data_IF_722089345247
#
_entry.id   IF_722089345247
#
_cell.length_a   1.000
_cell.length_b   1.000
_cell.length_c   1.000
_cell.angle_alpha   90.00
_cell.angle_beta   90.00
_cell.angle_gamma   90.00
#
_symmetry.space_group_name_H-M   'P 1'
#
loop_
_entity.id
_entity.type
_entity.pdbx_description
1 polymer ?
#
# COMPACT_ATOMS: atom_id res chain seq x y z
N UNK A 1 3.93 -6.82 35.51
CA UNK A 1 3.17 -6.60 34.50
C UNK A 1 3.44 -5.14 34.25
N UNK A 2 4.23 -4.99 33.76
CA UNK A 2 3.86 -3.57 32.39
C UNK A 2 3.57 -3.58 30.97
N UNK A 3 2.34 -3.12 30.49
CA UNK A 3 2.21 -3.31 29.25
C UNK A 3 2.93 -2.13 28.72
N UNK A 4 3.70 -2.45 27.63
CA UNK A 4 4.51 -1.41 26.81
C UNK A 4 3.43 -1.04 25.60
N UNK A 5 3.18 -0.38 25.92
CA UNK A 5 2.10 0.64 24.57
C UNK A 5 2.79 0.98 23.67
N UNK A 6 3.21 0.14 22.68
CA UNK A 6 3.80 0.46 21.17
C UNK A 6 3.10 2.29 21.25
N UNK A 7 4.49 2.91 21.27
CA UNK A 7 4.57 4.64 21.16
C UNK A 7 4.37 4.72 19.94
N UNK A 8 3.05 5.17 19.01
CA UNK A 8 3.10 5.47 17.60
C UNK A 8 4.93 6.67 17.41
N UNK A 9 5.74 6.42 16.37
CA UNK A 9 7.01 7.30 16.04
C UNK A 9 6.41 9.13 15.87
N UNK A 10 7.25 9.80 16.55
CA UNK A 10 6.93 10.70 16.74
C UNK A 10 7.14 11.39 15.02
N UNK A 11 6.59 12.24 15.23
CA UNK A 11 6.45 13.37 13.87
C UNK A 11 7.68 14.08 13.27
N UNK A 12 8.59 14.01 14.20
CA UNK A 12 10.36 14.14 13.33
C UNK A 12 10.88 13.07 12.98
N UNK A 13 10.23 11.61 13.35
CA UNK A 13 11.07 10.98 12.03
C UNK A 13 10.48 10.53 11.07
N UNK A 14 9.51 11.40 10.03
CA UNK A 14 9.15 11.34 9.22
C UNK A 14 9.64 12.33 8.45
N UNK A 15 9.56 13.65 9.23
CA UNK A 15 10.33 14.85 8.41
C UNK A 15 11.73 14.63 7.97
N UNK A 16 12.35 13.76 8.61
CA UNK A 16 14.25 13.85 8.24
C UNK A 16 14.53 13.38 7.00
N UNK A 17 13.72 12.03 6.93
CA UNK A 17 14.38 10.92 5.63
C UNK A 17 13.14 10.30 4.64
N UNK A 18 11.89 11.16 4.84
CA UNK A 18 11.22 9.87 3.38
C UNK A 18 9.89 10.93 2.65
N UNK A 19 10.54 10.61 1.83
CA UNK A 19 9.26 11.28 0.42
C UNK A 19 8.73 12.41 0.46
N UNK A 20 9.19 13.49 0.79
CA UNK A 20 9.25 15.08 0.60
C UNK A 20 9.95 15.35 -1.00
N UNK A 21 9.31 15.32 -1.88
CA UNK A 21 10.13 15.01 -3.37
C UNK A 21 11.29 16.21 -3.12
N UNK A 22 12.47 15.25 -2.66
CA UNK A 22 14.04 15.48 -3.29
C UNK A 22 14.17 14.25 -4.69
N UNK A 23 13.81 14.83 -5.28
CA UNK A 23 14.32 14.25 -6.92
C UNK A 23 16.02 13.96 -6.88
N UNK A 24 15.73 13.08 -5.84
CA UNK A 24 17.54 12.26 -5.78
C UNK A 24 16.87 11.21 -6.22
N UNK A 25 17.01 11.45 -7.23
CA UNK A 25 16.44 10.03 -7.87
C UNK A 25 17.88 9.01 -8.86
N UNK A 26 17.59 8.28 -7.19
CA UNK A 26 18.47 6.79 -7.17
C UNK A 26 17.73 5.47 -7.82
N UNK A 27 18.30 5.04 -8.44
CA UNK A 27 17.84 3.91 -9.05
C UNK A 27 17.27 2.86 -8.30
N UNK A 28 17.19 2.90 -6.61
CA UNK A 28 17.23 2.24 -5.90
C UNK A 28 16.17 2.71 -5.66
N UNK A 29 15.45 4.06 -4.79
CA UNK A 29 14.14 4.77 -4.66
C UNK A 29 12.96 4.28 -5.72
N UNK A 30 13.35 4.67 -7.13
CA UNK A 30 12.40 3.99 -8.30
C UNK A 30 12.33 2.75 -8.26
N UNK A 31 12.67 1.68 -7.93
CA UNK A 31 12.73 0.67 -7.94
C UNK A 31 11.83 0.32 -6.55
N UNK A 32 12.51 0.62 -5.40
CA UNK A 32 11.38 0.84 -4.30
C UNK A 32 9.61 1.49 -4.63
N UNK A 33 9.90 2.49 -5.24
CA UNK A 33 8.59 3.09 -5.34
C UNK A 33 7.87 2.11 -6.39
N UNK A 34 7.92 2.21 -7.26
CA UNK A 34 6.96 1.04 -8.33
C UNK A 34 6.90 -0.21 -8.11
N UNK A 35 7.73 -0.71 -7.52
CA UNK A 35 7.55 -2.36 -6.78
C UNK A 35 6.34 -2.54 -5.53
N UNK A 36 6.44 -1.31 -5.14
CA UNK A 36 5.88 -0.67 -4.05
C UNK A 36 3.97 -0.18 -4.71
N UNK A 37 4.25 0.14 -5.78
CA UNK A 37 2.97 0.71 -5.94
C UNK A 37 2.45 -0.92 -6.98
N UNK A 38 3.40 -2.26 -7.69
CA UNK A 38 2.75 -2.97 -8.17
C UNK A 38 2.45 -4.43 -7.31
N UNK A 39 3.11 -4.51 -5.81
CA UNK A 39 2.44 -4.71 -4.86
C UNK A 39 0.87 -4.46 -4.47
N UNK A 40 0.80 -3.24 -4.33
CA UNK A 40 -0.11 -3.12 -4.13
C UNK A 40 -1.53 -3.27 -4.88
N UNK A 41 -1.04 -3.09 -5.97
CA UNK A 41 -1.78 -2.97 -7.34
C UNK A 41 -2.59 -4.79 -7.33
N UNK A 42 -1.47 -5.51 -7.65
CA UNK A 42 -1.91 -6.81 -7.44
C UNK A 42 -2.24 -7.36 -5.99
N UNK A 43 -2.32 -6.99 -4.83
CA UNK A 43 -2.86 -7.24 -4.00
C UNK A 43 -4.61 -6.47 -4.10
N UNK A 44 -4.64 -5.70 -4.68
CA UNK A 44 -6.32 -4.84 -4.85
C UNK A 44 -6.87 -5.52 -5.50
N UNK A 45 -6.35 -6.26 -7.22
CA UNK A 45 -6.90 -7.44 -7.63
C UNK A 45 -7.17 -8.59 -7.22
N UNK A 46 -6.37 -9.24 -6.51
CA UNK A 46 -6.29 -10.49 -5.55
C UNK A 46 -7.87 -10.35 -4.51
N UNK A 47 -8.24 -8.91 -4.21
CA UNK A 47 -8.84 -8.88 -3.05
C UNK A 47 -10.26 -8.61 -3.37
N UNK A 48 -10.34 -7.92 -4.34
CA UNK A 48 -12.17 -7.53 -5.03
C UNK A 48 -11.96 -8.72 -6.54
N UNK A 49 -11.75 -9.66 -6.81
CA UNK A 49 -12.00 -10.92 -7.62
C UNK A 49 -12.80 -11.89 -7.15
N UNK A 50 -14.45 -11.55 -7.84
CA UNK A 50 -15.14 -12.34 -7.54
C UNK A 50 -15.13 -14.07 -7.89
N UNK A 51 -14.63 -14.48 -8.74
CA UNK A 51 -14.19 -15.50 -9.50
C UNK A 51 -13.25 -16.57 -7.83
N UNK A 52 -13.74 -17.87 -7.61
CA UNK A 52 -12.74 -19.06 -7.16
C UNK A 52 -11.26 -19.19 -7.79
N UNK A 53 -11.04 -19.23 -6.71
CA UNK A 53 -9.09 -19.39 -6.38
C UNK A 53 -8.72 -20.25 -7.34
N UNK A 54 -8.06 -19.90 -8.79
CA UNK A 54 -7.55 -20.38 -9.58
C UNK A 54 -6.07 -20.05 -9.72
N UNK A 55 -5.67 -20.86 -10.69
CA UNK A 55 -3.63 -20.56 -11.14
C UNK A 55 -3.39 -19.19 -11.21
N UNK A 56 -4.17 -18.49 -11.61
CA UNK A 56 -3.78 -16.99 -11.59
C UNK A 56 -3.58 -16.20 -10.12
N UNK A 57 -4.77 -16.96 -9.20
CA UNK A 57 -4.55 -16.30 -7.78
C UNK A 57 -2.82 -17.14 -7.01
N UNK A 58 -2.53 -18.44 -7.44
CA UNK A 58 -1.61 -18.78 -6.84
C UNK A 58 0.18 -18.02 -7.52
N UNK A 59 -0.05 -17.63 -8.83
CA UNK A 59 0.52 -17.31 -9.47
C UNK A 59 0.80 -15.55 -8.61
N UNK A 60 -0.01 -14.99 -8.57
CA UNK A 60 -0.38 -13.36 -7.61
C UNK A 60 0.28 -13.36 -6.17
N UNK A 61 -0.25 -14.66 -5.47
CA UNK A 61 0.31 -15.07 -4.34
C UNK A 61 2.13 -15.22 -3.96
N UNK A 62 2.47 -15.72 -5.29
CA UNK A 62 3.93 -16.19 -4.97
C UNK A 62 4.39 -14.96 -5.20
N UNK A 63 4.09 -14.42 -6.36
CA UNK A 63 5.03 -12.72 -6.75
C UNK A 63 4.56 -11.69 -5.75
N UNK A 64 3.37 -11.63 -5.07
CA UNK A 64 3.92 -10.95 -4.25
C UNK A 64 4.65 -10.71 -3.23
N UNK A 65 4.57 -12.16 -2.66
CA UNK A 65 5.31 -12.85 -1.31
C UNK A 65 6.75 -12.64 -1.59
N UNK A 66 7.43 -12.50 -2.79
CA UNK A 66 8.52 -12.40 -3.91
C UNK A 66 9.22 -10.86 -3.59
N UNK A 67 8.12 -10.07 -4.26
CA UNK A 67 8.03 -8.56 -4.57
C UNK A 67 8.06 -8.15 -3.05
N UNK A 68 7.55 -8.84 -2.01
CA UNK A 68 7.58 -7.89 -0.53
C UNK A 68 8.84 -7.92 -0.10
N UNK A 69 9.72 -9.24 0.03
CA UNK A 69 10.85 -9.32 0.77
C UNK A 69 11.77 -8.97 -0.07
N UNK A 70 11.79 -8.76 -1.41
CA UNK A 70 13.13 -8.25 -2.31
C UNK A 70 12.94 -6.36 -1.87
N UNK A 71 11.74 -6.08 -1.82
CA UNK A 71 11.83 -5.15 -1.12
C UNK A 71 12.26 -4.81 0.20
N UNK A 72 12.17 -5.04 1.00
CA UNK A 72 12.56 -5.09 2.06
C UNK A 72 14.30 -5.73 2.23
N UNK A 73 14.58 -6.71 1.65
CA UNK A 73 15.99 -6.47 1.40
C UNK A 73 16.63 -5.31 0.91
N UNK A 74 16.07 -4.69 -0.43
CA UNK A 74 16.93 -3.35 -1.17
C UNK A 74 16.73 -2.23 -0.27
N UNK A 75 15.60 -2.29 0.65
CA UNK A 75 15.40 -1.20 1.11
C UNK A 75 16.70 -1.14 2.57
N UNK A 76 16.34 -2.63 3.05
CA UNK A 76 17.92 -2.14 4.39
C UNK A 76 19.49 -2.26 3.94
N UNK A 77 19.40 -2.89 2.60
CA UNK A 77 20.66 -3.07 2.23
C UNK A 77 21.31 -1.60 1.83
N UNK A 78 22.21 -1.16 2.97
CA UNK A 78 22.93 -0.05 2.86
C UNK A 78 24.50 -0.20 2.16
N UNK A 79 24.69 -1.63 2.24
CA UNK A 79 26.54 -1.51 1.68
C UNK A 79 26.84 -2.71 0.50
N UNK A 80 25.50 -3.60 0.10
CA UNK A 80 25.98 -5.00 -0.87
C UNK A 80 25.64 -4.24 -2.39
N UNK A 81 24.59 -2.78 -2.23
CA UNK A 81 24.01 -2.48 -3.75
C UNK A 81 23.41 -3.63 -4.05
N UNK A 82 22.93 -4.52 -3.48
CA UNK A 82 22.17 -5.26 -4.44
C UNK A 82 20.61 -4.67 -5.21
N UNK A 83 20.99 -4.88 -6.40
CA UNK A 83 20.17 -4.23 -7.82
C UNK A 83 19.38 -5.57 -7.67
N UNK A 84 17.84 -4.89 -8.22
CA UNK A 84 16.97 -5.97 -8.02
C UNK A 84 17.14 -6.32 -9.09
N UNK A 85 17.00 -8.03 -9.24
CA UNK A 85 17.28 -9.12 -10.65
C UNK A 85 16.75 -8.09 -12.14
N UNK A 86 16.75 -8.12 -12.88
CA UNK A 86 16.66 -7.58 -14.39
C UNK A 86 15.18 -8.09 -14.36
N UNK A 87 14.60 -9.05 -13.90
CA UNK A 87 13.58 -10.10 -14.33
C UNK A 87 12.29 -9.12 -13.31
N UNK A 88 11.90 -9.04 -11.74
CA UNK A 88 11.27 -8.22 -11.00
C UNK A 88 11.56 -6.60 -11.18
N UNK A 89 12.83 -6.10 -11.74
CA UNK A 89 12.94 -4.70 -12.39
C UNK A 89 11.65 -4.70 -13.76
N UNK A 90 11.80 -5.16 -14.33
CA UNK A 90 10.96 -5.62 -15.68
C UNK A 90 9.42 -5.74 -15.80
N UNK A 91 9.13 -6.92 -14.44
CA UNK A 91 7.87 -7.17 -14.23
C UNK A 91 6.96 -6.12 -13.13
N UNK A 92 7.61 -5.48 -12.66
CA UNK A 92 7.31 -4.05 -11.66
C UNK A 92 6.98 -3.18 -12.52
N UNK A 93 7.10 -3.05 -14.12
CA UNK A 93 7.24 -2.26 -14.78
C UNK A 93 6.00 -2.15 -15.09
N UNK A 94 4.73 -0.65 -14.86
CA UNK A 94 3.40 -0.81 -14.82
C UNK A 94 3.31 -0.85 -16.69
N UNK A 95 3.63 -0.82 -17.68
CA UNK A 95 3.15 -0.78 -19.25
C UNK A 95 3.11 -2.71 -19.54
N UNK A 96 3.93 -3.05 -19.03
CA UNK A 96 4.06 -4.68 -19.83
C UNK A 96 3.57 -5.69 -18.55
N UNK A 97 3.42 -5.84 -16.99
CA UNK A 97 2.54 -6.48 -16.36
C UNK A 97 1.35 -6.13 -16.07
N UNK A 98 0.89 -4.71 -16.17
CA UNK A 98 -0.25 -4.61 -15.87
C UNK A 98 -1.53 -4.96 -17.48
N UNK A 99 -0.47 -4.53 -18.26
CA UNK A 99 -1.57 -5.17 -19.61
C UNK A 99 -1.72 -6.50 -19.70
N UNK A 100 -0.49 -6.85 -19.66
CA UNK A 100 -0.54 -8.86 -20.00
C UNK A 100 -1.41 -9.41 -19.34
N UNK A 101 -1.69 -8.64 -17.91
CA UNK A 101 -2.75 -9.64 -16.86
C UNK A 101 -4.52 -8.67 -16.58
N UNK A 102 -4.45 -8.45 -17.66
CA UNK A 102 -6.04 -7.40 -17.84
C UNK A 102 -6.29 -6.60 -16.88
N UNK A 103 -5.41 -6.03 -15.86
CA UNK A 103 -5.57 -5.37 -14.24
C UNK A 103 -5.92 -3.81 -14.26
N UNK A 104 -6.56 -3.54 -15.95
CA UNK A 104 -6.80 -1.83 -15.70
C UNK A 104 -7.83 -1.39 -15.05
N UNK A 105 -8.64 -2.10 -14.32
CA UNK A 105 -9.98 -1.52 -13.53
C UNK A 105 -9.37 -1.41 -11.94
N UNK A 106 -8.57 -0.11 -11.45
CA UNK A 106 -8.90 -0.31 -10.53
C UNK A 106 -8.12 1.41 -10.28
N UNK A 107 -9.28 2.20 -11.94
CA UNK A 107 -9.04 3.48 -11.56
C UNK A 107 -9.09 4.34 -10.52
N UNK A 108 -10.08 3.94 -9.20
CA UNK A 108 -10.42 4.97 -7.97
C UNK A 108 -8.89 5.19 -7.52
N UNK A 109 -8.61 4.12 -6.75
CA UNK A 109 -7.13 4.03 -5.68
C UNK A 109 -6.03 4.75 -6.59
N UNK A 110 -5.64 4.70 -7.90
CA UNK A 110 -4.71 5.33 -8.73
C UNK A 110 -5.44 6.76 -8.64
N UNK A 111 -6.38 7.28 -9.00
CA UNK A 111 -6.60 8.39 -9.31
C UNK A 111 -6.38 9.13 -7.39
N UNK A 112 -7.28 8.99 -6.52
CA UNK A 112 -7.21 9.00 -5.28
C UNK A 112 -5.85 9.52 -4.78
N UNK A 113 -5.01 8.38 -4.96
CA UNK A 113 -3.46 8.53 -4.41
C UNK A 113 -2.57 9.51 -5.55
N UNK A 114 -3.33 9.53 -6.40
CA UNK A 114 -2.69 10.67 -7.70
C UNK A 114 -2.95 12.08 -7.45
N UNK A 115 -4.09 12.67 -6.71
CA UNK A 115 -4.98 13.78 -6.25
C UNK A 115 -4.28 14.33 -4.79
N UNK A 116 -4.42 12.90 -3.86
CA UNK A 116 -3.58 13.17 -2.62
C UNK A 116 -1.81 13.64 -2.83
N UNK A 117 -1.17 13.05 -3.71
CA UNK A 117 0.16 13.01 -4.01
C UNK A 117 0.16 14.77 -4.35
N UNK A 118 -0.71 15.15 -5.42
CA UNK A 118 -0.51 16.12 -5.60
C UNK A 118 -0.94 17.71 -4.96
N UNK A 119 -2.25 17.14 -3.80
CA UNK A 119 -2.70 18.29 -3.10
C UNK A 119 -1.52 18.49 -2.00
N UNK A 120 -0.91 17.21 -1.30
CA UNK A 120 -0.09 17.49 -0.48
C UNK A 120 1.59 17.50 -0.96
N UNK A 121 1.67 17.52 -1.40
CA UNK A 121 3.66 17.05 -2.47
C UNK A 121 3.82 16.84 -1.86
N UNK A 122 3.16 14.97 -1.78
CA UNK A 122 4.32 13.88 -1.24
C UNK A 122 4.46 12.80 -2.69
N UNK A 123 4.99 11.87 -2.32
CA UNK A 123 5.00 10.88 -3.43
C UNK A 123 4.23 10.19 -3.66
N UNK A 124 3.60 9.33 -5.08
CA UNK A 124 2.52 8.87 -4.81
C UNK A 124 2.62 7.66 -4.42
N UNK A 125 3.57 6.55 -4.11
CA UNK A 125 3.83 5.81 -2.87
C UNK A 125 3.55 5.68 -1.97
N UNK A 126 3.95 6.87 -1.20
CA UNK A 126 3.44 7.63 0.19
C UNK A 126 2.10 7.78 0.50
N UNK A 127 1.04 8.38 -0.99
CA UNK A 127 -0.14 8.51 -1.02
C UNK A 127 -0.91 7.49 -0.87
N UNK A 128 -0.54 6.20 -1.94
CA UNK A 128 -1.09 4.77 -1.68
C UNK A 128 -0.59 4.15 -0.57
N UNK A 129 -0.24 4.77 0.42
CA UNK A 129 0.20 3.76 1.40
C UNK A 129 -0.58 4.54 2.58
N UNK A 130 -1.09 5.62 2.54
CA UNK A 130 -2.11 6.06 3.42
C UNK A 130 -3.57 5.71 3.03
N UNK A 131 -4.06 5.53 1.45
CA UNK A 131 -5.53 5.24 1.07
C UNK A 131 -5.53 3.71 1.20
N UNK A 132 -4.80 3.09 0.91
CA UNK A 132 -4.72 2.20 0.60
C UNK A 132 -5.60 1.05 1.69
N UNK A 133 -4.95 1.00 3.39
CA UNK A 133 -5.00 0.40 4.21
C UNK A 133 -6.84 0.95 4.68
N UNK A 134 -7.04 2.09 4.62
CA UNK A 134 -7.89 2.56 4.65
C UNK A 134 -9.26 2.33 3.31
N UNK A 135 -8.78 2.12 2.38
CA UNK A 135 -10.04 1.34 1.17
C UNK A 135 -9.87 -0.09 1.74
N UNK A 136 -9.28 -0.45 1.88
CA UNK A 136 -9.29 -2.05 2.34
C UNK A 136 -9.88 -2.28 3.57
N UNK A 137 -10.19 -1.96 4.30
CA UNK A 137 -11.48 -1.84 5.54
C UNK A 137 -12.72 -1.28 5.31
N UNK A 138 -12.61 -0.40 4.16
CA UNK A 138 -13.92 -0.02 3.26
C UNK A 138 -14.77 -0.79 2.88
N UNK A 139 -13.89 -2.16 1.91
CA UNK A 139 -14.22 -3.03 1.34
C UNK A 139 -13.98 -4.74 1.89
N UNK A 140 -13.55 -4.95 2.70
CA UNK A 140 -12.89 -6.03 3.69
C UNK A 140 -14.44 -7.21 3.53
N UNK A 141 -15.59 -6.03 4.02
CA UNK A 141 -16.47 -6.66 4.44
C UNK A 141 -17.34 -7.69 3.35
N UNK A 142 -17.22 -7.03 2.01
CA UNK A 142 -17.82 -7.35 0.85
C UNK A 142 -17.13 -8.82 0.26
N UNK A 143 -15.91 -8.61 0.64
CA UNK A 143 -14.72 -10.04 0.26
C UNK A 143 -14.10 -10.53 1.52
N UNK A 144 -14.59 -11.47 2.03
CA UNK A 144 -13.92 -10.87 3.88
C UNK A 144 -13.03 -12.52 3.16
N UNK A 145 -13.61 -13.60 2.35
CA UNK A 145 -12.83 -14.68 2.23
C UNK A 145 -11.62 -14.92 1.36
N UNK A 146 -11.35 -13.35 0.57
CA UNK A 146 -10.61 -13.29 -0.10
C UNK A 146 -9.35 -12.39 0.76
N UNK A 147 -9.82 -11.66 1.92
CA UNK A 147 -9.01 -10.99 2.70
C UNK A 147 -8.22 -12.60 3.70
N UNK A 148 -8.98 -12.99 4.00
CA UNK A 148 -8.93 -14.03 4.71
C UNK A 148 -7.74 -14.85 3.95
N UNK A 149 -7.69 -15.51 2.80
CA UNK A 149 -6.91 -16.08 1.99
C UNK A 149 -5.92 -14.91 1.34
N UNK A 150 -5.86 -13.65 1.54
CA UNK A 150 -4.61 -12.72 1.55
C UNK A 150 -4.09 -12.76 2.46
N UNK A 151 -4.20 -13.02 4.04
CA UNK A 151 -3.81 -12.79 5.19
C UNK A 151 -2.85 -13.93 5.03
N UNK A 152 -3.39 -15.11 4.96
CA UNK A 152 -2.88 -16.79 5.26
C UNK A 152 -1.65 -16.97 4.16
N UNK A 153 -2.22 -17.01 3.00
CA UNK A 153 -1.09 -17.07 1.67
C UNK A 153 -0.26 -16.01 1.33
N UNK A 154 -0.07 -14.78 1.65
CA UNK A 154 0.84 -13.49 1.16
C UNK A 154 0.98 -13.25 2.32
N UNK A 155 0.88 -12.74 3.90
CA UNK A 155 1.03 -12.62 4.96
C UNK A 155 1.14 -13.79 6.38
N UNK A 156 0.77 -14.90 5.79
CA UNK A 156 1.44 -15.69 6.71
C UNK A 156 0.38 -15.43 8.33
N UNK A 157 -0.31 -15.08 8.46
CA UNK A 157 -1.12 -14.39 9.28
C UNK A 157 -2.05 -15.28 9.12
N UNK A 158 -2.86 -16.12 10.53
CA UNK A 158 -4.71 -16.51 10.58
C UNK A 158 -5.10 -16.17 12.10
N UNK A 159 -6.26 -16.41 11.98
CA UNK A 159 -7.23 -15.67 13.10
C UNK A 159 -7.90 -17.21 13.97
N UNK A 160 -7.64 -18.02 15.17
CA UNK A 160 -8.91 -18.72 15.73
C UNK A 160 -9.70 -18.08 16.07
N UNK A 161 -10.03 -16.56 15.63
CA UNK A 161 -11.10 -16.42 16.34
C UNK A 161 -11.98 -15.41 15.06
N UNK A 162 -11.91 -15.65 14.07
CA UNK A 162 -12.57 -15.72 13.09
C UNK A 162 -12.36 -14.82 11.84
N UNK A 163 -12.72 -15.18 10.69
CA UNK A 163 -12.64 -14.60 9.31
C UNK A 163 -12.48 -13.22 9.62
N UNK A 164 -12.91 -12.61 10.22
CA UNK A 164 -13.10 -10.93 9.92
C UNK A 164 -11.83 -10.18 10.51
N UNK A 165 -12.01 -10.97 11.78
CA UNK A 165 -10.23 -10.41 12.63
C UNK A 165 -9.44 -10.94 11.61
N UNK A 166 -9.18 -12.40 10.82
CA UNK A 166 -8.32 -12.63 10.15
C UNK A 166 -7.94 -11.75 8.78
N UNK A 167 -9.01 -11.38 8.72
CA UNK A 167 -8.87 -9.92 7.09
C UNK A 167 -8.36 -8.58 7.89
N UNK A 168 -8.60 -8.34 9.03
CA UNK A 168 -8.26 -7.39 9.65
C UNK A 168 -6.48 -7.07 9.90
N UNK A 169 -6.06 -8.28 10.51
CA UNK A 169 -4.99 -8.53 10.71
C UNK A 169 -3.74 -8.77 9.17
N UNK A 170 -4.65 -9.28 8.19
CA UNK A 170 -4.22 -8.89 6.76
C UNK A 170 -4.03 -7.60 6.49
N UNK A 171 -4.48 -6.82 6.73
CA UNK A 171 -4.80 -5.01 6.68
C UNK A 171 -3.59 -4.78 6.97
N UNK A 172 -3.08 -5.09 8.64
CA UNK A 172 -2.49 -4.54 9.49
C UNK A 172 -0.89 -5.25 9.19
N UNK A 173 -0.76 -6.29 8.59
CA UNK A 173 0.61 -6.87 8.27
C UNK A 173 1.34 -5.67 7.30
N UNK A 174 0.21 -5.28 6.04
CA UNK A 174 0.55 -4.33 5.09
C UNK A 174 1.20 -3.30 5.67
N UNK A 175 0.22 -2.48 6.67
CA UNK A 175 0.71 -1.71 7.34
C UNK A 175 1.80 -1.76 8.00
N UNK A 176 2.36 -2.86 8.93
CA UNK A 176 3.35 -3.01 9.00
C UNK A 176 4.81 -3.09 8.34
N UNK A 177 4.43 -3.42 6.86
CA UNK A 177 5.05 -3.43 5.98
C UNK A 177 5.38 -2.53 5.63
N UNK A 178 4.53 -1.31 5.47
CA UNK A 178 4.55 0.37 5.02
C UNK A 178 5.54 0.89 6.29
N UNK A 179 4.95 0.44 7.35
CA UNK A 179 6.08 1.34 8.48
C UNK A 179 7.44 0.82 8.56
N UNK A 180 7.48 -0.69 7.94
CA UNK A 180 9.51 -1.20 7.83
C UNK A 180 9.87 -0.37 7.19
N UNK A 181 9.20 0.44 5.93
CA UNK A 181 9.49 0.79 4.71
C UNK A 181 9.84 2.54 5.12
N UNK A 182 9.30 3.18 6.24
CA UNK A 182 9.28 3.94 7.04
C UNK A 182 7.93 5.10 6.31
N UNK A 183 7.49 4.74 5.83
CA UNK A 183 5.89 5.31 4.62
C UNK A 183 4.93 5.26 5.54
N UNK A 184 4.24 6.27 5.36
CA UNK A 184 3.22 7.08 6.08
C UNK A 184 1.78 6.17 5.80
N UNK A 185 1.44 5.80 6.96
CA UNK A 185 -0.45 4.96 7.19
C UNK A 185 -1.20 5.96 7.16
N UNK A 186 -1.23 7.30 7.97
CA UNK A 186 -2.08 8.11 7.75
C UNK A 186 -1.65 9.48 7.75
N UNK A 187 -2.72 9.88 7.29
CA UNK A 187 -1.88 11.36 7.11
C UNK A 187 -1.76 12.35 7.84
N UNK A 188 -2.11 12.02 9.78
CA UNK A 188 -1.43 12.32 10.69
C UNK A 188 0.29 12.36 11.12
N UNK A 189 0.69 11.05 10.45
CA UNK A 189 1.99 10.72 10.09
C UNK A 189 2.97 11.54 9.11
N UNK A 190 1.93 12.54 8.21
CA UNK A 190 2.64 13.89 8.21
C UNK A 190 2.43 14.95 8.69
N UNK A 191 1.64 14.75 9.63
CA UNK A 191 1.22 16.33 10.58
C UNK A 191 0.07 17.06 9.70
N UNK A 192 -0.24 16.18 8.63
CA UNK A 192 -2.02 17.11 8.38
C UNK A 192 -2.98 16.37 9.40
N UNK A 193 -3.99 17.18 9.65
CA UNK A 193 -4.94 17.51 10.42
C UNK A 193 -6.05 17.67 9.57
N UNK A 194 -7.38 16.94 9.75
CA UNK A 194 -8.67 16.97 9.34
C UNK A 194 -9.34 18.34 8.99
N UNK A 195 -8.76 19.71 9.86
CA UNK A 195 -8.90 21.10 9.63
C UNK A 195 -8.12 21.92 8.38
N UNK A 196 -7.26 21.00 7.75
CA UNK A 196 -6.46 21.65 6.36
C UNK A 196 -7.37 21.72 5.57
N UNK A 197 -7.49 23.24 5.18
CA UNK A 197 -8.40 23.39 4.06
C UNK A 197 -8.18 22.82 2.67
N UNK A 198 -6.94 22.26 2.51
CA UNK A 198 -6.39 21.75 1.61
C UNK A 198 -7.59 20.12 1.48
N UNK A 199 -7.13 19.74 2.50
CA UNK A 199 -8.19 18.02 2.82
C UNK A 199 -9.78 18.48 2.70
N UNK A 200 -10.23 19.37 3.19
CA UNK A 200 -11.49 19.99 2.71
C UNK A 200 -12.03 19.99 1.04
N UNK A 201 -11.18 21.15 0.29
CA UNK A 201 -10.97 21.30 -1.00
C UNK A 201 -11.10 20.06 -1.77
N UNK A 202 -10.33 19.29 -1.36
CA UNK A 202 -9.94 17.39 -2.10
C UNK A 202 -11.48 16.79 -1.76
N UNK A 203 -11.97 17.20 -0.88
CA UNK A 203 -13.31 16.48 -0.11
C UNK A 203 -14.13 16.96 -0.81
N UNK A 204 -14.47 17.85 -1.25
CA UNK A 204 -15.44 19.07 -1.62
C UNK A 204 -15.36 18.78 -3.00
N UNK A 205 -14.33 18.47 -3.69
CA UNK A 205 -13.71 18.65 -5.69
C UNK A 205 -14.33 17.04 -5.83
N UNK A 206 -14.65 15.89 -4.71
CA UNK A 206 -14.77 14.66 -5.24
C UNK A 206 -16.00 13.75 -5.00
N UNK A 207 -17.24 14.91 -4.42
CA UNK A 207 -18.49 14.74 -3.60
C UNK A 207 -19.44 13.49 -4.46
N UNK A 208 -19.30 12.79 -5.20
CA UNK A 208 -19.83 12.27 -6.20
C UNK A 208 -19.19 10.58 -6.12
N UNK A 209 -18.26 10.21 -5.91
CA UNK A 209 -17.39 9.47 -5.87
C UNK A 209 -16.92 8.46 -5.17
N UNK A 210 -16.64 7.16 -4.77
CA UNK A 210 -16.00 6.24 -3.73
C UNK A 210 -14.64 6.93 -3.54
N UNK A 211 -14.32 7.75 -3.82
CA UNK A 211 -12.82 8.51 -3.21
C UNK A 211 -13.26 9.63 -2.36
N UNK A 212 -14.34 10.41 -2.05
CA UNK A 212 -15.01 11.29 -1.15
C UNK A 212 -15.46 10.47 0.30
N UNK A 213 -15.97 9.29 0.28
CA UNK A 213 -15.82 8.25 1.33
C UNK A 213 -14.76 7.82 1.66
N UNK A 214 -14.04 7.47 1.11
CA UNK A 214 -12.51 7.35 1.69
C UNK A 214 -11.84 8.27 2.32
N UNK A 215 -11.68 9.43 1.60
CA UNK A 215 -11.36 10.69 1.87
C UNK A 215 -11.72 11.14 3.69
N UNK A 216 -12.96 11.15 4.16
CA UNK A 216 -13.90 11.06 4.96
C UNK A 216 -12.83 10.31 6.19
N UNK A 217 -11.95 9.16 5.75
CA UNK A 217 -11.97 7.64 6.94
C UNK A 217 -10.39 8.48 6.99
N UNK A 218 -9.87 9.09 6.07
CA UNK A 218 -8.25 9.24 5.63
C UNK A 218 -7.91 10.43 7.40
#
# INVERSE_FOLDING_TARGET
MKSSLSQSPKKEHYLGKTFIIEQNNTAKERFLSNNIEFILHLATIYLVKEEQTTVTDRLIEALIRDLMDTTLKVSIDQINQLEPTSILNTISHPDYSWNAMNLQDYSSLQKMSSELSYSFNISKTAALSIVWPNWARMVYCKHVERFVLFAKNILSVDSQRGDKEAALMGIHEVEAFFQTLHLPTTLEDLGITSTDTAFDDLAKKNTNSDIYTLLKYL
#
